data_IF_301100775896
#
_entry.id   IF_301100775896
#
_cell.length_a   1.000
_cell.length_b   1.000
_cell.length_c   1.000
_cell.angle_alpha   90.00
_cell.angle_beta   90.00
_cell.angle_gamma   90.00
#
_symmetry.space_group_name_H-M   'P 1'
#
loop_
_entity.id
_entity.type
_entity.pdbx_description
1 polymer ?
#
# COMPACT_ATOMS: atom_id res chain seq x y z
N UNK A 1 5.77 36.97 74.76
CA UNK A 1 6.36 35.97 73.85
C UNK A 1 5.96 35.24 73.52
N UNK A 2 5.38 34.39 72.36
CA UNK A 2 5.60 34.78 71.14
C UNK A 2 6.57 32.92 70.64
N UNK A 3 5.81 32.50 69.90
CA UNK A 3 6.07 31.06 69.36
C UNK A 3 6.73 31.35 68.06
N UNK A 4 7.64 30.73 66.88
CA UNK A 4 7.30 30.43 66.17
C UNK A 4 7.70 28.76 65.57
N UNK A 5 6.79 27.91 65.17
CA UNK A 5 6.42 27.41 63.68
C UNK A 5 7.88 26.35 63.80
N UNK A 6 7.90 25.24 64.04
CA UNK A 6 8.59 24.45 63.35
C UNK A 6 8.05 23.68 61.80
N UNK A 7 8.48 24.87 60.87
CA UNK A 7 7.85 24.36 59.27
C UNK A 7 8.95 23.41 59.09
N UNK A 8 8.58 22.34 59.28
CA UNK A 8 9.50 20.72 58.52
C UNK A 8 8.86 20.72 57.03
N UNK A 9 9.17 21.85 56.08
CA UNK A 9 8.42 21.48 54.63
C UNK A 9 8.98 19.72 53.90
N UNK A 10 7.72 19.21 53.68
CA UNK A 10 7.02 18.32 53.00
C UNK A 10 7.84 18.76 51.50
N UNK A 11 8.31 18.43 51.21
CA UNK A 11 9.01 19.08 49.79
C UNK A 11 7.74 18.01 49.28
N UNK A 12 6.85 18.68 48.32
CA UNK A 12 6.01 17.86 47.49
C UNK A 12 6.26 17.71 45.93
N UNK A 13 7.50 16.98 45.74
CA UNK A 13 8.05 16.58 44.65
C UNK A 13 9.06 15.33 44.44
N UNK A 14 8.66 14.12 44.30
CA UNK A 14 8.93 12.82 43.76
C UNK A 14 8.06 12.20 43.33
N UNK A 15 7.04 12.21 42.99
CA UNK A 15 5.97 11.19 41.76
C UNK A 15 5.02 12.19 40.89
N UNK A 16 5.56 13.20 40.06
CA UNK A 16 4.72 13.77 39.20
C UNK A 16 5.79 12.95 38.05
N UNK A 17 4.69 12.04 37.44
CA UNK A 17 4.44 11.18 36.02
C UNK A 17 5.77 12.60 35.08
N UNK A 18 6.59 12.44 34.69
CA UNK A 18 7.35 13.25 33.63
C UNK A 18 6.23 13.24 32.05
N UNK A 19 5.82 14.81 32.22
CA UNK A 19 4.81 14.91 30.99
C UNK A 19 5.47 14.50 29.54
N UNK A 20 6.59 14.22 29.37
CA UNK A 20 7.09 13.67 27.98
C UNK A 20 7.17 12.25 27.38
N UNK A 21 6.90 11.35 28.23
CA UNK A 21 6.79 9.78 27.94
C UNK A 21 5.76 9.52 27.10
N UNK A 22 4.15 10.49 27.08
CA UNK A 22 3.46 9.98 26.65
C UNK A 22 2.32 10.72 25.40
N UNK A 23 3.33 12.13 25.03
CA UNK A 23 3.27 12.91 23.78
C UNK A 23 3.13 11.96 22.41
N UNK A 24 4.30 11.40 22.33
CA UNK A 24 4.12 10.42 21.25
C UNK A 24 2.82 9.26 20.89
N UNK A 25 2.79 9.12 22.18
CA UNK A 25 1.53 7.59 22.24
C UNK A 25 0.32 8.60 21.95
N UNK A 26 0.25 9.46 22.52
CA UNK A 26 -1.09 10.32 22.40
C UNK A 26 -1.41 10.89 21.06
N UNK A 27 -0.17 11.57 20.09
CA UNK A 27 0.18 12.16 19.00
C UNK A 27 -0.64 10.25 17.84
N UNK A 28 0.32 9.14 18.09
CA UNK A 28 -0.45 8.15 17.78
C UNK A 28 -1.47 7.74 17.55
N UNK A 29 -2.20 7.62 19.39
CA UNK A 29 -3.71 7.28 19.46
C UNK A 29 -5.10 8.12 18.85
N UNK A 30 -4.31 9.87 18.68
CA UNK A 30 -5.34 11.03 18.02
C UNK A 30 -5.77 10.40 16.04
N UNK A 31 -4.24 10.02 16.05
CA UNK A 31 -4.19 9.29 14.37
C UNK A 31 -5.04 8.08 14.26
N UNK A 32 -4.95 6.83 15.18
CA UNK A 32 -5.81 5.95 14.87
C UNK A 32 -7.22 5.79 15.82
N UNK A 33 -7.50 7.08 16.24
CA UNK A 33 -8.66 7.75 16.95
C UNK A 33 -9.63 7.41 15.96
N UNK A 34 -9.61 7.96 14.96
CA UNK A 34 -10.71 7.65 13.15
C UNK A 34 -10.80 6.16 13.32
N UNK A 35 -9.59 5.46 13.21
CA UNK A 35 -9.56 3.78 12.89
C UNK A 35 -10.19 2.88 14.20
N UNK A 36 -9.98 3.88 15.42
CA UNK A 36 -11.02 2.65 16.58
C UNK A 36 -12.48 3.13 16.45
N UNK A 37 -12.72 4.63 16.35
CA UNK A 37 -13.96 5.30 16.64
C UNK A 37 -14.97 4.12 15.29
N UNK A 38 -14.39 4.19 14.46
CA UNK A 38 -15.20 3.11 13.14
C UNK A 38 -15.17 1.96 13.47
N UNK A 39 -14.42 1.27 14.18
CA UNK A 39 -14.44 -0.23 14.82
C UNK A 39 -13.20 -1.18 13.68
N UNK A 40 -13.31 -0.19 12.98
CA UNK A 40 -12.22 -0.82 11.19
C UNK A 40 -10.53 -1.26 11.86
N UNK A 41 -10.36 -0.85 12.99
CA UNK A 41 -9.06 -1.53 13.71
C UNK A 41 -8.93 -2.85 13.72
N UNK A 42 -10.41 -3.60 13.98
CA UNK A 42 -9.86 -5.34 14.14
C UNK A 42 -9.52 -5.34 13.07
N UNK A 43 -10.17 -4.94 11.96
CA UNK A 43 -9.69 -6.18 10.64
C UNK A 43 -8.44 -5.48 10.11
N UNK A 44 -8.04 -4.22 10.52
CA UNK A 44 -6.53 -4.21 10.23
C UNK A 44 -5.55 -5.30 11.05
N UNK A 45 -6.16 -5.36 12.17
CA UNK A 45 -5.33 -5.94 13.02
C UNK A 45 -5.32 -8.03 12.41
N UNK A 46 -6.57 -8.23 11.92
CA UNK A 46 -6.87 -9.50 11.60
C UNK A 46 -6.45 -9.42 10.33
N UNK A 47 -5.86 -8.34 9.78
CA UNK A 47 -5.25 -8.40 8.46
C UNK A 47 -3.75 -8.67 8.47
N UNK A 48 -2.81 -7.96 9.70
CA UNK A 48 -1.77 -7.76 10.31
C UNK A 48 -1.67 -9.14 10.63
N UNK A 49 -2.17 -10.08 11.48
CA UNK A 49 -1.78 -11.19 12.23
C UNK A 49 -1.65 -12.16 10.60
N UNK A 50 -3.05 -11.88 9.83
CA UNK A 50 -2.98 -13.09 9.07
C UNK A 50 -1.53 -13.08 8.05
N UNK A 51 -0.91 -11.45 8.12
CA UNK A 51 0.18 -11.24 7.24
C UNK A 51 1.39 -12.06 8.25
N UNK A 52 1.42 -11.70 9.58
CA UNK A 52 2.35 -12.04 10.64
C UNK A 52 2.41 -13.87 10.27
N UNK A 53 1.28 -15.01 10.42
CA UNK A 53 1.46 -16.25 10.06
C UNK A 53 1.78 -16.46 9.09
N UNK A 54 1.39 -15.73 7.73
CA UNK A 54 2.29 -16.07 6.57
C UNK A 54 3.52 -16.16 6.36
N UNK A 55 4.26 -15.01 7.10
CA UNK A 55 5.94 -14.91 7.11
C UNK A 55 6.25 -15.78 7.82
N UNK A 56 5.59 -16.04 9.25
CA UNK A 56 6.10 -17.47 10.05
C UNK A 56 5.91 -18.35 9.38
N UNK A 57 5.15 -18.97 8.01
CA UNK A 57 5.06 -19.86 7.63
C UNK A 57 6.29 -19.58 6.66
N UNK A 58 6.81 -18.55 6.15
CA UNK A 58 8.12 -18.44 5.17
C UNK A 58 9.52 -18.87 5.68
N UNK A 59 9.69 -20.54 4.31
CA UNK A 59 11.12 -20.11 4.68
C UNK A 59 12.32 -19.33 3.66
N UNK A 60 13.53 -19.45 4.44
CA UNK A 60 14.59 -18.32 3.36
C UNK A 60 14.42 -18.86 1.96
N UNK A 61 13.93 -19.95 1.58
CA UNK A 61 13.76 -20.31 0.16
C UNK A 61 12.92 -19.84 -0.96
N UNK A 62 11.66 -19.63 -0.07
CA UNK A 62 10.29 -18.87 -0.24
C UNK A 62 10.15 -17.04 -0.10
N UNK A 63 10.67 -16.90 0.76
CA UNK A 63 11.16 -15.57 0.46
C UNK A 63 11.54 -15.08 -0.78
N UNK A 64 12.84 -16.20 -1.18
CA UNK A 64 13.74 -15.23 -2.20
C UNK A 64 12.91 -15.41 -3.54
N UNK A 65 12.01 -16.89 -3.51
CA UNK A 65 10.99 -16.63 -4.80
C UNK A 65 10.27 -15.73 -4.52
N UNK A 66 9.99 -15.21 -3.47
CA UNK A 66 8.89 -14.05 -3.15
C UNK A 66 9.27 -12.86 -3.66
N UNK A 67 10.52 -12.62 -3.27
CA UNK A 67 11.61 -11.54 -3.90
C UNK A 67 11.35 -11.34 -5.53
N UNK A 68 12.00 -12.55 -6.16
CA UNK A 68 12.26 -12.67 -7.72
C UNK A 68 10.67 -12.74 -7.97
N UNK A 69 9.76 -12.95 -8.06
CA UNK A 69 8.20 -12.77 -8.23
C UNK A 69 7.75 -11.12 -7.89
N UNK A 70 8.37 -10.91 -7.00
CA UNK A 70 7.85 -8.94 -6.80
C UNK A 70 8.34 -8.44 -7.46
N UNK A 71 9.96 -8.48 -7.89
CA UNK A 71 10.41 -7.76 -8.61
C UNK A 71 10.13 -8.01 -10.67
N UNK A 72 9.54 -9.36 -11.11
CA UNK A 72 8.64 -9.42 -12.06
C UNK A 72 7.97 -8.74 -12.15
N UNK A 73 6.92 -8.94 -11.18
CA UNK A 73 5.63 -8.38 -10.93
C UNK A 73 5.59 -6.83 -10.76
N UNK A 74 6.73 -6.24 -10.03
CA UNK A 74 6.96 -4.51 -10.48
C UNK A 74 7.45 -4.38 -11.59
N UNK A 75 7.86 -4.92 -12.59
CA UNK A 75 8.41 -4.70 -13.76
C UNK A 75 7.80 -4.84 -14.87
N UNK A 76 7.20 -5.40 -14.77
CA UNK A 76 5.53 -6.27 -15.62
C UNK A 76 4.53 -4.72 -15.16
N UNK A 77 4.67 -4.38 -14.13
CA UNK A 77 3.63 -3.30 -13.92
C UNK A 77 4.04 -1.68 -13.94
N UNK A 78 5.30 -1.78 -13.87
CA UNK A 78 6.35 -0.03 -14.84
C UNK A 78 6.20 -0.49 -16.47
N UNK A 79 6.47 -1.15 -16.85
CA UNK A 79 5.71 -1.58 -17.96
C UNK A 79 5.12 -1.28 -18.87
N UNK A 80 4.07 -1.72 -18.17
CA UNK A 80 2.27 -1.55 -18.10
C UNK A 80 2.14 0.10 -18.28
N UNK A 81 2.47 0.51 -16.86
CA UNK A 81 2.20 2.01 -16.32
C UNK A 81 2.84 2.90 -17.34
N UNK A 82 4.21 2.60 -18.02
CA UNK A 82 4.31 3.90 -18.72
C UNK A 82 3.78 3.75 -20.40
N UNK A 83 3.91 2.34 -20.79
CA UNK A 83 2.93 2.07 -21.94
C UNK A 83 1.66 2.32 -21.99
N UNK A 84 0.95 2.89 -20.99
CA UNK A 84 -0.44 3.47 -20.54
C UNK A 84 -0.19 5.08 -20.60
N UNK A 85 1.05 5.48 -19.85
CA UNK A 85 1.51 6.68 -20.32
C UNK A 85 1.67 7.24 -21.40
N UNK A 86 2.21 7.06 -22.33
CA UNK A 86 2.68 7.02 -23.42
C UNK A 86 1.52 6.74 -24.56
N UNK A 87 0.40 5.70 -24.31
CA UNK A 87 -0.83 6.05 -24.69
C UNK A 87 -1.60 7.09 -24.78
N UNK A 88 -1.83 7.69 -23.33
CA UNK A 88 -2.25 8.85 -22.84
C UNK A 88 -2.13 9.86 -23.26
N UNK A 89 -0.75 10.22 -23.61
CA UNK A 89 0.08 11.37 -24.11
C UNK A 89 -0.43 11.54 -25.86
N UNK A 90 -0.46 10.11 -26.40
CA UNK A 90 -0.15 10.55 -27.71
C UNK A 90 -1.90 10.55 -27.84
N UNK A 91 -2.87 9.85 -27.14
CA UNK A 91 -4.78 10.18 -27.47
C UNK A 91 -4.91 11.79 -27.12
N UNK A 92 -3.78 11.94 -25.88
CA UNK A 92 -4.07 13.99 -25.31
C UNK A 92 -3.17 15.01 -26.56
N UNK A 93 -2.36 14.17 -27.25
CA UNK A 93 -1.60 15.30 -28.46
C UNK A 93 -2.69 15.00 -29.68
N UNK A 94 -3.49 13.86 -29.61
CA UNK A 94 -4.14 14.13 -30.67
C UNK A 94 -5.49 15.70 -30.79
N UNK A 95 -5.35 16.16 -31.58
CA UNK A 95 -6.03 17.33 -32.21
C UNK A 95 -7.34 18.02 -32.59
N UNK A 96 -7.96 16.36 -32.44
CA UNK A 96 -9.68 15.59 -33.28
C UNK A 96 -9.66 14.33 -32.69
N UNK A 97 -10.71 14.00 -31.65
CA UNK A 97 -10.83 12.80 -31.25
C UNK A 97 -11.22 11.70 -32.38
N UNK A 98 -10.74 10.31 -31.85
CA UNK A 98 -10.90 9.46 -33.45
C UNK A 98 -12.28 8.71 -32.99
N UNK A 99 -12.61 8.82 -34.66
CA UNK A 99 -13.99 8.78 -34.98
C UNK A 99 -14.44 6.84 -34.76
N UNK A 100 -15.37 6.65 -34.40
CA UNK A 100 -15.97 4.86 -34.93
C UNK A 100 -15.11 4.30 -35.20
N UNK A 101 -14.60 4.73 -36.51
CA UNK A 101 -13.90 3.86 -37.68
C UNK A 101 -12.63 4.15 -37.49
N UNK A 102 -12.18 5.27 -36.77
CA UNK A 102 -10.54 5.37 -36.45
C UNK A 102 -9.98 4.71 -35.17
N UNK A 103 -11.75 4.11 -34.05
CA UNK A 103 -11.32 3.23 -33.22
C UNK A 103 -11.10 1.65 -33.89
N UNK A 104 -11.76 1.61 -35.04
CA UNK A 104 -11.88 0.09 -35.25
C UNK A 104 -10.52 -0.25 -35.97
N UNK A 105 -9.96 0.80 -37.13
CA UNK A 105 -8.77 0.53 -37.44
C UNK A 105 -7.33 0.74 -36.23
N UNK A 106 -7.61 0.98 -35.62
CA UNK A 106 -6.64 0.81 -34.01
C UNK A 106 -6.51 -0.90 -33.76
N UNK A 107 -7.03 -1.34 -34.59
CA UNK A 107 -7.21 -3.02 -34.58
C UNK A 107 -6.55 -3.10 -35.30
N UNK A 108 -6.78 -3.08 -36.64
CA UNK A 108 -5.88 -3.43 -37.55
C UNK A 108 -4.42 -3.08 -37.61
N UNK A 109 -3.90 -2.39 -36.51
CA UNK A 109 -2.59 -1.81 -36.49
C UNK A 109 -1.53 -3.14 -36.42
N UNK A 110 -0.68 -2.89 -36.68
CA UNK A 110 0.37 -4.73 -36.67
C UNK A 110 0.13 -4.81 -34.95
N UNK A 111 0.53 -3.67 -34.26
CA UNK A 111 1.14 -3.76 -32.79
C UNK A 111 0.23 -4.07 -32.15
N UNK A 112 -1.09 -3.83 -32.33
CA UNK A 112 -2.43 -4.16 -31.60
C UNK A 112 -2.89 -5.25 -31.83
N UNK A 113 -2.71 -5.83 -32.88
CA UNK A 113 -2.54 -6.85 -33.29
C UNK A 113 -2.34 -8.07 -32.86
N UNK A 114 -0.62 -7.68 -32.57
CA UNK A 114 0.47 -8.61 -32.02
C UNK A 114 -0.19 -8.74 -29.76
N UNK A 115 -0.69 -7.89 -30.03
CA UNK A 115 -0.75 -7.35 -28.45
C UNK A 115 -2.03 -8.45 -28.15
N UNK A 116 -2.57 -7.88 -28.71
CA UNK A 116 -4.44 -9.21 -29.38
C UNK A 116 -3.98 -10.72 -28.92
N UNK A 117 -3.11 -11.27 -30.08
CA UNK A 117 -2.45 -12.63 -30.18
C UNK A 117 -2.04 -12.63 -29.22
N UNK A 118 -1.16 -11.99 -28.17
CA UNK A 118 -0.29 -12.16 -26.82
C UNK A 118 -1.80 -12.85 -26.18
N UNK A 119 -2.36 -11.98 -25.26
CA UNK A 119 -3.45 -12.44 -25.05
C UNK A 119 -4.94 -13.71 -24.93
N UNK A 120 -4.73 -13.57 -26.38
CA UNK A 120 -5.12 -14.73 -26.59
C UNK A 120 -4.64 -16.37 -26.73
N UNK A 121 -3.17 -15.88 -26.76
CA UNK A 121 -2.47 -17.25 -26.85
C UNK A 121 -2.31 -17.50 -25.06
N UNK A 122 -2.29 -16.55 -24.38
CA UNK A 122 -1.99 -16.55 -22.95
C UNK A 122 -2.97 -17.47 -22.17
N UNK A 123 -4.51 -17.11 -22.85
CA UNK A 123 -5.71 -17.51 -22.18
C UNK A 123 -5.53 -19.23 -22.70
N UNK A 124 -4.99 -19.36 -24.07
CA UNK A 124 -5.09 -20.63 -24.59
C UNK A 124 -4.12 -21.83 -23.79
N UNK A 125 -2.96 -20.86 -23.21
CA UNK A 125 -1.78 -21.73 -22.39
C UNK A 125 -2.62 -22.14 -21.25
N UNK A 126 -2.92 -20.74 -20.37
CA UNK A 126 -4.05 -20.93 -18.98
C UNK A 126 -5.40 -22.14 -19.66
N UNK A 127 -5.95 -22.24 -20.55
CA UNK A 127 -6.99 -23.13 -20.80
C UNK A 127 -6.65 -24.51 -21.30
N UNK A 128 -5.37 -24.97 -21.48
CA UNK A 128 -4.19 -26.06 -21.70
C UNK A 128 -4.30 -26.93 -20.37
N UNK A 129 -3.93 -25.79 -19.38
CA UNK A 129 -3.59 -26.39 -18.25
C UNK A 129 -4.47 -26.78 -17.01
N UNK A 130 -5.69 -26.16 -17.31
CA UNK A 130 -7.02 -26.13 -17.00
C UNK A 130 -7.84 -28.07 -17.42
#
# INVERSE_FOLDING_TARGET
>A
MDTPEVSSTISPDANAPSPGHNAGLEALLGKLQPLLDGGRMDNIIDVLALISDLVDLLDPAMVEKLAGLFEEATAASWSLGNALRMAATETRAQAVPPSLYGLLSLLRETDTRRGAALILRTLNVLGRQL
#
